data_IF_180661693135
#
_entry.id   IF_180661693135
#
_cell.length_a   1.000
_cell.length_b   1.000
_cell.length_c   1.000
_cell.angle_alpha   90.00
_cell.angle_beta   90.00
_cell.angle_gamma   90.00
#
_symmetry.space_group_name_H-M   'P 1'
#
loop_
_entity.id
_entity.type
_entity.pdbx_description
1 polymer ?
#
# COMPACT_ATOMS: atom_id res chain seq x y z
N UNK A 1 9.28 -1.23 -11.36
CA UNK A 1 10.13 -2.63 -11.32
C UNK A 1 10.60 -3.09 -12.12
N UNK A 2 11.71 -4.13 -11.64
CA UNK A 2 12.95 -4.71 -12.78
C UNK A 2 12.82 -6.00 -11.72
N UNK A 3 13.07 -6.66 -13.09
CA UNK A 3 13.08 -8.48 -12.82
C UNK A 3 14.89 -8.59 -12.41
N UNK A 4 15.51 -9.61 -11.96
CA UNK A 4 16.62 -9.91 -12.35
C UNK A 4 17.93 -10.12 -13.14
N UNK A 5 16.78 -9.99 -14.51
CA UNK A 5 17.57 -9.47 -15.71
C UNK A 5 17.64 -8.23 -16.07
N UNK A 6 16.75 -7.44 -15.61
CA UNK A 6 16.65 -5.58 -15.68
C UNK A 6 15.92 -5.38 -16.74
N UNK A 7 14.64 -6.47 -16.74
CA UNK A 7 13.31 -6.00 -17.29
C UNK A 7 12.45 -5.48 -16.81
N UNK A 8 12.15 -4.63 -17.27
CA UNK A 8 10.92 -4.34 -16.57
C UNK A 8 9.27 -4.44 -16.33
N UNK A 9 9.41 -4.92 -15.38
CA UNK A 9 7.97 -6.35 -15.42
C UNK A 9 6.68 -5.69 -14.94
N UNK A 10 6.68 -4.13 -14.33
CA UNK A 10 6.26 -3.07 -13.21
C UNK A 10 6.20 -1.89 -13.33
N UNK A 11 5.10 -0.81 -13.42
CA UNK A 11 5.05 0.46 -13.42
C UNK A 11 4.14 0.98 -13.04
N UNK A 12 4.26 1.66 -11.73
CA UNK A 12 3.12 2.43 -11.42
C UNK A 12 3.36 3.86 -11.23
N UNK A 13 2.58 4.53 -11.82
CA UNK A 13 2.11 6.25 -11.60
C UNK A 13 0.99 6.36 -10.86
N UNK A 14 1.53 7.26 -9.83
CA UNK A 14 0.76 7.60 -8.46
C UNK A 14 -0.45 8.11 -8.81
N UNK A 15 -2.13 7.41 -8.78
CA UNK A 15 -3.27 7.75 -9.18
C UNK A 15 -3.99 9.29 -8.49
N UNK A 16 -3.70 8.93 -7.35
CA UNK A 16 -4.58 9.84 -6.48
C UNK A 16 -3.20 10.79 -6.22
N UNK A 17 -3.19 12.23 -6.35
CA UNK A 17 -2.27 12.96 -5.85
C UNK A 17 -2.85 13.60 -4.93
N UNK A 18 -1.29 14.20 -4.17
CA UNK A 18 -1.75 14.28 -2.38
C UNK A 18 -1.99 15.96 -2.93
N UNK A 19 -2.99 16.05 -2.75
CA UNK A 19 -3.61 17.68 -3.01
C UNK A 19 -4.22 17.83 -1.81
N UNK A 20 -3.87 18.61 -0.88
CA UNK A 20 -3.89 19.35 0.74
C UNK A 20 -4.57 20.39 0.69
N UNK A 21 -5.38 20.80 1.75
CA UNK A 21 -4.97 22.53 2.33
C UNK A 21 -5.58 22.20 3.94
N UNK A 22 -4.84 22.22 4.81
CA UNK A 22 -5.33 22.02 6.28
C UNK A 22 -5.02 23.54 6.37
N UNK A 23 -6.57 23.85 6.94
CA UNK A 23 -6.42 25.32 7.86
C UNK A 23 -5.50 24.88 9.14
N UNK A 24 -4.67 26.21 9.13
CA UNK A 24 -3.66 25.88 9.96
C UNK A 24 -2.50 24.94 10.38
N UNK A 25 -2.60 24.09 9.42
CA UNK A 25 -1.95 23.15 8.78
C UNK A 25 -0.48 23.34 7.85
N UNK A 26 -0.18 21.74 7.45
CA UNK A 26 -0.24 21.34 6.11
C UNK A 26 -0.85 22.00 4.47
N UNK A 27 -0.22 22.87 3.55
CA UNK A 27 -0.52 22.77 2.22
C UNK A 27 0.64 22.02 1.31
N UNK A 28 0.04 21.23 0.68
CA UNK A 28 0.77 20.74 -0.20
C UNK A 28 -0.04 20.61 -1.31
N UNK A 29 0.43 20.66 -2.52
CA UNK A 29 -0.59 20.64 -3.93
C UNK A 29 0.50 19.90 -5.32
N UNK A 30 0.50 18.24 -5.36
CA UNK A 30 1.16 18.02 -6.05
C UNK A 30 0.79 17.89 -7.51
N UNK A 31 -0.60 18.12 -7.69
CA UNK A 31 -0.99 18.30 -8.72
C UNK A 31 -0.27 20.04 -10.01
N UNK A 32 0.58 20.20 -9.07
CA UNK A 32 1.06 21.77 -9.57
C UNK A 32 2.02 20.78 -10.84
N UNK A 33 2.80 19.78 -10.22
CA UNK A 33 4.00 19.47 -10.98
C UNK A 33 3.97 18.08 -11.20
N UNK A 34 3.02 17.26 -10.69
CA UNK A 34 2.41 15.52 -11.12
C UNK A 34 1.39 15.69 -12.49
N UNK A 35 0.99 14.79 -13.03
CA UNK A 35 0.05 13.96 -13.68
C UNK A 35 -0.30 13.10 -13.42
N UNK A 36 -1.47 12.95 -13.04
CA UNK A 36 -1.71 11.43 -12.37
C UNK A 36 -1.49 10.20 -12.96
N UNK A 37 -1.68 8.49 -13.12
CA UNK A 37 -1.57 8.04 -13.31
C UNK A 37 -2.94 7.48 -13.49
N UNK A 38 -3.43 6.31 -14.32
CA UNK A 38 -4.41 5.93 -14.50
C UNK A 38 -4.96 4.30 -14.53
N UNK A 39 -4.04 3.87 -14.02
CA UNK A 39 -3.78 2.29 -13.92
C UNK A 39 -3.47 1.55 -12.81
N UNK A 40 -4.20 0.54 -12.63
CA UNK A 40 -4.14 -0.32 -11.40
C UNK A 40 -2.93 -1.54 -11.60
N UNK A 41 -1.81 -1.09 -10.80
CA UNK A 41 -0.32 -1.93 -11.08
C UNK A 41 -0.52 -3.27 -10.13
N UNK A 42 -0.78 -4.00 -10.86
CA UNK A 42 -0.38 -5.72 -10.45
C UNK A 42 0.75 -6.18 -11.39
N UNK A 43 1.30 -7.23 -11.12
CA UNK A 43 2.46 -8.03 -11.54
C UNK A 43 3.07 -9.12 -11.18
N UNK A 44 3.22 -10.00 -11.94
CA UNK A 44 3.68 -11.48 -11.43
C UNK A 44 5.28 -11.43 -11.05
N UNK A 45 5.82 -11.79 -10.44
CA UNK A 45 7.19 -11.97 -9.64
C UNK A 45 7.16 -13.54 -9.66
N UNK A 46 8.15 -13.81 -9.43
CA UNK A 46 8.52 -15.34 -9.40
C UNK A 46 8.28 -15.98 -7.98
N UNK A 47 7.82 -15.05 -6.93
CA UNK A 47 7.53 -15.07 -5.52
C UNK A 47 6.32 -15.29 -5.12
N UNK A 48 4.97 -14.75 -6.26
CA UNK A 48 3.89 -14.15 -5.90
C UNK A 48 3.54 -13.47 -6.85
N UNK A 49 1.83 -12.79 -7.07
CA UNK A 49 1.22 -11.57 -7.60
C UNK A 49 1.63 -10.53 -6.93
N UNK A 50 1.83 -9.36 -7.00
CA UNK A 50 1.94 -7.96 -6.31
C UNK A 50 1.23 -6.57 -6.57
N UNK A 51 0.93 -6.25 -5.76
CA UNK A 51 -0.01 -5.00 -5.94
C UNK A 51 0.92 -3.75 -5.75
N UNK A 52 1.16 -2.92 -6.37
CA UNK A 52 1.91 -1.75 -5.88
C UNK A 52 1.45 -0.38 -6.36
N UNK A 53 1.00 0.33 -5.08
CA UNK A 53 0.84 2.31 -5.18
C UNK A 53 1.29 2.76 -4.85
N UNK A 54 1.21 4.33 -4.49
CA UNK A 54 2.18 5.36 -4.40
C UNK A 54 1.59 6.23 -3.16
N UNK A 55 1.95 6.01 -1.79
CA UNK A 55 1.78 7.21 -0.63
C UNK A 55 0.26 7.05 -0.76
N UNK A 56 0.06 8.03 -0.90
CA UNK A 56 -1.68 9.02 -0.76
C UNK A 56 -2.94 7.91 -1.68
N UNK A 57 -2.50 7.19 -2.71
CA UNK A 57 -3.46 5.83 -3.20
C UNK A 57 -3.40 4.78 -2.40
N UNK A 58 -3.08 4.34 -1.08
CA UNK A 58 -3.23 4.08 -0.21
C UNK A 58 -4.66 3.93 0.80
N UNK A 59 -4.68 5.46 0.95
CA UNK A 59 -5.71 6.20 1.53
C UNK A 59 -7.43 5.49 0.98
N UNK A 60 -7.64 4.99 -0.49
CA UNK A 60 -8.22 4.43 -1.12
C UNK A 60 -8.43 3.54 -1.33
N UNK A 61 -9.19 2.70 -0.28
CA UNK A 61 -9.60 1.41 -0.66
C UNK A 61 -10.21 0.67 -1.85
N UNK A 62 -10.73 0.90 -2.46
CA UNK A 62 -10.92 0.89 -4.00
C UNK A 62 -9.95 0.42 -4.50
N UNK A 63 -8.99 0.91 -4.66
CA UNK A 63 -7.44 0.90 -5.20
C UNK A 63 -6.84 -1.01 -4.38
N UNK A 64 -6.77 -0.52 -3.48
CA UNK A 64 -6.15 -1.69 -2.56
C UNK A 64 -7.36 -3.17 -3.14
N UNK A 65 -8.59 -2.51 -3.49
CA UNK A 65 -9.76 -4.13 -3.39
C UNK A 65 -9.01 -4.15 -5.12
N UNK A 66 -9.25 -3.52 -5.91
CA UNK A 66 -9.23 -3.69 -7.32
C UNK A 66 -7.76 -4.32 -7.12
N UNK A 67 -6.50 -4.12 -6.66
CA UNK A 67 -5.25 -4.67 -6.86
C UNK A 67 -5.57 -6.42 -6.57
N UNK A 68 -6.75 -6.39 -5.13
CA UNK A 68 -6.61 -7.95 -4.95
C UNK A 68 -8.03 -8.80 -6.23
N UNK A 69 -8.48 -7.85 -6.47
CA UNK A 69 -9.30 -8.40 -7.88
C UNK A 69 -8.60 -8.70 -8.57
N UNK A 70 -7.58 -8.41 -9.22
CA UNK A 70 -6.14 -8.67 -10.03
C UNK A 70 -5.55 -9.68 -9.79
N UNK A 71 -5.45 -10.18 -8.16
CA UNK A 71 -4.97 -11.33 -8.02
C UNK A 71 -3.42 -10.89 -7.14
N UNK A 72 -3.45 -9.79 -6.57
CA UNK A 72 -2.54 -9.28 -5.67
C UNK A 72 -2.39 -10.43 -4.53
N UNK A 73 -1.08 -10.68 -3.73
CA UNK A 73 -0.93 -11.83 -2.43
C UNK A 73 -0.52 -10.79 -1.44
N UNK A 74 0.23 -9.52 -2.40
CA UNK A 74 1.09 -8.87 -1.65
C UNK A 74 0.69 -7.35 -2.00
N UNK A 75 0.93 -6.06 -1.29
CA UNK A 75 0.44 -4.89 -1.87
C UNK A 75 1.68 -4.24 -1.15
N UNK A 76 2.72 -3.55 -1.92
CA UNK A 76 4.02 -2.68 -2.15
C UNK A 76 3.60 -0.95 -1.79
N UNK A 77 3.58 -0.37 -1.14
CA UNK A 77 3.66 0.96 -0.30
C UNK A 77 4.72 1.38 -0.01
N UNK A 78 5.55 2.19 -1.08
CA UNK A 78 6.61 3.46 -0.82
C UNK A 78 5.11 4.49 -0.54
N UNK A 79 5.94 5.13 0.78
CA UNK A 79 5.28 6.00 1.60
C UNK A 79 5.79 6.69 2.44
N UNK A 80 5.90 8.57 2.13
CA UNK A 80 6.20 8.82 3.15
C UNK A 80 4.63 9.76 3.93
N UNK A 81 4.53 9.49 5.11
CA UNK A 81 3.70 10.31 5.84
C UNK A 81 3.85 10.86 6.96
N UNK A 82 3.37 12.43 6.89
CA UNK A 82 3.76 13.57 7.70
C UNK A 82 3.70 12.79 8.94
N UNK A 83 4.61 14.41 10.15
CA UNK A 83 4.17 13.75 11.39
C UNK A 83 2.55 13.74 12.28
N UNK A 84 1.72 14.47 11.49
CA UNK A 84 0.42 14.67 11.65
C UNK A 84 -0.18 13.20 11.50
N UNK A 85 -0.34 13.07 10.58
CA UNK A 85 -0.80 11.52 9.98
C UNK A 85 -0.24 10.02 9.76
N UNK A 86 0.64 9.98 10.34
CA UNK A 86 1.50 9.02 10.14
C UNK A 86 1.11 8.29 11.68
N UNK A 87 1.57 9.14 12.42
CA UNK A 87 1.22 8.23 14.06
C UNK A 87 -0.47 7.91 14.17
N UNK A 88 -1.31 8.36 13.51
CA UNK A 88 -3.00 8.24 13.83
C UNK A 88 -3.38 6.79 12.78
N UNK A 89 -2.35 7.18 11.26
CA UNK A 89 -3.04 6.80 9.97
C UNK A 89 -2.19 5.27 9.83
N UNK A 90 -0.58 5.68 10.10
CA UNK A 90 0.02 4.77 9.55
C UNK A 90 -0.13 2.89 9.63
N UNK A 91 -0.18 2.67 10.61
CA UNK A 91 -0.61 1.23 11.03
C UNK A 91 -1.64 0.88 11.13
N UNK A 92 -2.39 1.63 11.50
CA UNK A 92 -4.00 1.52 11.21
C UNK A 92 -4.38 1.13 9.91
N UNK A 93 -4.22 1.87 8.27
CA UNK A 93 -4.17 1.29 7.39
C UNK A 93 -3.30 0.35 6.95
N UNK A 94 -2.45 -0.09 7.27
CA UNK A 94 -1.85 -1.06 6.76
C UNK A 94 -2.17 -2.35 6.99
N UNK A 95 -2.41 -2.34 8.82
CA UNK A 95 -3.43 -3.67 8.91
C UNK A 95 -4.84 -3.48 8.60
N UNK A 96 -5.37 -2.47 8.14
CA UNK A 96 -7.32 -2.53 7.33
C UNK A 96 -6.99 -2.88 6.25
N UNK A 97 -5.92 -2.28 5.55
CA UNK A 97 -6.05 -3.40 4.39
C UNK A 97 -5.74 -4.35 3.77
N UNK A 98 -4.83 -5.41 5.04
CA UNK A 98 -4.25 -6.36 4.76
C UNK A 98 -5.33 -7.29 5.38
N UNK A 99 -6.22 -6.70 6.08
CA UNK A 99 -7.10 -7.53 6.56
C UNK A 99 -8.23 -7.47 5.65
N UNK A 100 -8.76 -6.15 5.04
CA UNK A 100 -10.11 -5.93 4.07
C UNK A 100 -9.80 -7.03 2.45
N UNK A 101 -8.37 -6.96 2.78
CA UNK A 101 -8.21 -7.96 1.01
C UNK A 101 -7.53 -9.01 1.06
N UNK A 102 -7.17 -9.30 2.68
CA UNK A 102 -6.87 -10.37 2.86
C UNK A 102 -5.02 -11.16 2.33
N UNK A 103 -4.70 -10.15 2.68
CA UNK A 103 -3.30 -9.89 1.38
C UNK A 103 -2.19 -9.56 2.37
N UNK A 104 -0.91 -10.01 2.13
CA UNK A 104 0.21 -9.00 2.52
C UNK A 104 0.07 -7.56 2.43
N UNK A 105 0.13 -6.45 3.29
CA UNK A 105 1.13 -5.21 3.00
C UNK A 105 2.31 -4.37 3.66
N UNK A 106 3.03 -4.19 2.50
CA UNK A 106 4.27 -3.52 3.30
C UNK A 106 4.38 -2.42 2.52
N UNK A 107 4.50 -1.27 4.09
CA UNK A 107 4.81 -0.16 3.90
C UNK A 107 6.32 0.22 4.23
N UNK A 108 6.92 0.80 2.97
CA UNK A 108 8.44 1.25 3.16
C UNK A 108 8.57 2.88 2.65
N UNK A 109 9.20 3.37 4.41
CA UNK A 109 9.19 4.63 4.21
C UNK A 109 10.84 5.67 4.31
N UNK A 110 10.85 6.64 3.97
CA UNK A 110 12.12 7.22 3.63
C UNK A 110 12.26 7.23 6.14
N UNK A 111 13.12 7.05 6.18
CA UNK A 111 14.10 7.60 7.62
C UNK A 111 13.52 9.19 7.58
N UNK A 112 13.44 9.57 9.20
CA UNK A 112 12.99 10.86 9.54
C UNK A 112 14.52 11.63 9.14
N UNK A 113 14.65 12.95 8.98
CA UNK A 113 15.19 13.81 8.92
C UNK A 113 14.91 14.79 9.17
N UNK A 114 15.51 15.56 10.32
CA UNK A 114 15.04 16.63 11.04
C UNK A 114 15.37 17.75 10.47
N UNK A 115 16.19 18.02 9.77
CA UNK A 115 16.46 18.82 9.09
C UNK A 115 16.32 19.12 7.49
N UNK A 116 15.45 18.22 7.31
CA UNK A 116 14.76 18.13 5.72
C UNK A 116 13.52 19.30 5.89
N UNK A 117 13.13 20.02 4.81
CA UNK A 117 11.93 20.62 4.69
C UNK A 117 10.51 19.65 4.94
N UNK A 118 10.71 18.45 4.82
CA UNK A 118 9.47 17.28 5.38
C UNK A 118 9.77 16.63 5.72
N UNK A 119 8.96 16.08 7.14
CA UNK A 119 9.42 15.33 8.48
C UNK A 119 8.63 13.98 7.92
N UNK A 120 9.38 12.91 7.05
CA UNK A 120 8.84 11.70 7.39
C UNK A 120 8.25 11.43 8.84
N UNK A 121 7.29 10.14 9.01
CA UNK A 121 6.96 9.74 9.90
C UNK A 121 7.71 8.24 10.26
N UNK A 122 8.37 7.95 9.01
CA UNK A 122 9.09 6.81 9.07
C UNK A 122 8.41 5.19 9.29
N UNK A 123 8.90 4.57 9.98
CA UNK A 123 7.88 3.27 10.19
C UNK A 123 7.28 2.38 9.70
N UNK A 124 9.03 2.03 8.83
CA UNK A 124 8.06 1.09 7.43
C UNK A 124 7.50 -0.64 8.29
N UNK A 125 6.40 -0.68 7.48
CA UNK A 125 5.60 -1.68 8.29
C UNK A 125 5.49 -2.82 7.33
N UNK A 126 5.68 -4.16 7.71
CA UNK A 126 4.96 -5.32 7.39
C UNK A 126 3.78 -5.77 8.19
N UNK A 127 2.14 -6.11 7.63
CA UNK A 127 1.35 -6.71 7.99
C UNK A 127 0.81 -7.65 7.60
N UNK A 128 0.54 -9.23 8.08
CA UNK A 128 0.11 -10.23 7.13
C UNK A 128 -1.92 -10.07 7.13
N UNK A 129 -2.17 -11.09 6.35
CA UNK A 129 -4.00 -10.76 5.92
C UNK A 129 -5.03 -11.40 7.21
N UNK A 130 -4.13 -11.66 8.40
CA UNK A 130 -5.44 -11.22 9.46
C UNK A 130 -4.75 -9.81 10.52
N UNK A 131 -3.89 -9.09 9.74
CA UNK A 131 -3.50 -7.63 10.23
C UNK A 131 -3.05 -7.67 10.86
N UNK A 132 -1.85 -8.87 11.68
CA UNK A 132 -0.99 -9.02 12.66
C UNK A 132 -0.03 -8.03 12.48
N UNK A 133 0.67 -7.09 12.82
CA UNK A 133 2.18 -6.43 12.16
C UNK A 133 3.12 -8.00 12.38
N UNK A 134 3.78 -8.15 11.61
CA UNK A 134 5.15 -8.77 11.58
C UNK A 134 6.61 -8.21 11.34
N UNK A 135 6.12 -7.14 11.62
CA UNK A 135 7.60 -6.20 11.44
C UNK A 135 7.32 -4.81 11.73
N UNK A 136 7.62 -3.85 12.25
CA UNK A 136 7.74 -2.26 12.42
C UNK A 136 8.72 -1.76 12.64
N UNK A 137 9.26 -1.02 11.38
CA UNK A 137 10.99 0.04 12.54
C UNK A 137 10.36 1.00 12.82
N UNK A 138 11.92 1.71 13.17
CA UNK A 138 11.31 2.79 13.80
C UNK A 138 11.56 3.90 12.90
N UNK A 139 11.69 5.26 13.03
CA UNK A 139 12.04 6.48 12.52
C UNK A 139 13.65 6.58 11.77
N UNK A 140 14.45 5.65 12.25
CA UNK A 140 16.28 5.75 11.89
C UNK A 140 15.80 4.67 10.75
N UNK A 141 17.20 5.37 9.83
CA UNK A 141 17.87 4.31 9.00
C UNK A 141 18.02 3.14 9.14
N UNK A 142 17.83 2.13 8.16
CA UNK A 142 17.92 0.78 8.77
C UNK A 142 17.19 -0.32 7.29
N UNK A 143 17.71 -1.60 7.65
CA UNK A 143 17.28 -2.61 6.55
C UNK A 143 16.11 -3.91 7.94
N UNK A 144 15.45 -3.87 7.45
CA UNK A 144 14.76 -5.33 7.94
C UNK A 144 14.45 -6.47 7.12
N UNK A 145 14.57 -7.36 7.22
CA UNK A 145 14.26 -8.59 7.03
C UNK A 145 13.07 -9.68 7.24
N UNK A 146 11.80 -9.36 6.26
CA UNK A 146 10.38 -10.45 6.74
C UNK A 146 10.48 -11.56 6.27
N UNK A 147 10.00 -12.58 6.73
CA UNK A 147 9.86 -13.78 5.94
C UNK A 147 8.20 -13.95 5.71
N UNK A 148 7.61 -14.14 3.90
CA UNK A 148 6.76 -14.50 3.78
C UNK A 148 5.51 -15.21 3.54
N UNK A 149 4.87 -16.45 4.22
CA UNK A 149 4.04 -17.54 4.00
C UNK A 149 2.71 -17.27 2.83
N UNK A 150 3.28 -16.83 1.66
CA UNK A 150 1.91 -16.81 0.83
C UNK A 150 0.81 -17.85 1.07
N UNK A 151 1.12 -18.96 1.48
CA UNK A 151 0.35 -19.75 1.54
C UNK A 151 -0.80 -19.58 2.72
N UNK A 152 -0.80 -18.84 3.49
CA UNK A 152 -1.57 -18.22 4.37
C UNK A 152 -2.54 -17.14 3.66
N UNK A 153 -1.87 -16.55 2.62
CA UNK A 153 -3.19 -15.80 2.04
C UNK A 153 -4.37 -16.25 1.25
N UNK A 154 -4.21 -18.60 1.38
CA UNK A 154 -5.21 -19.40 0.98
C UNK A 154 -6.33 -19.34 1.90
N UNK A 155 -4.97 -19.82 2.94
CA UNK A 155 -5.34 -20.46 4.48
C UNK A 155 -6.61 -19.34 5.09
N UNK A 156 -6.21 -18.47 4.67
CA UNK A 156 -7.02 -16.79 5.45
C UNK A 156 -8.23 -17.00 4.67
N UNK A 157 -8.17 -16.62 3.48
CA UNK A 157 -9.27 -16.66 2.35
C UNK A 157 -10.19 -17.98 2.51
N UNK A 158 -9.97 -18.89 2.92
CA UNK A 158 -10.43 -20.06 2.91
C UNK A 158 -11.69 -20.08 4.71
N UNK A 159 -10.57 -19.95 5.65
CA UNK A 159 -11.15 -19.98 6.40
C UNK A 159 -12.49 -18.84 6.98
N UNK A 160 -12.09 -17.54 5.88
CA UNK A 160 -12.94 -16.08 6.39
C UNK A 160 -13.16 -15.78 5.17
N UNK A 161 -14.08 -16.53 4.65
CA UNK A 161 -13.89 -16.15 2.74
C UNK A 161 -15.18 -14.91 2.61
N UNK A 162 -14.85 -13.59 3.37
CA UNK A 162 -15.08 -12.32 3.00
C UNK A 162 -15.30 -12.00 1.47
N UNK A 163 -14.16 -12.37 0.82
CA UNK A 163 -14.27 -11.88 -0.55
C UNK A 163 -15.07 -12.46 -1.29
N UNK A 164 -15.46 -13.72 -1.34
CA UNK A 164 -16.06 -14.41 -1.73
C UNK A 164 -18.05 -13.89 -1.61
N UNK A 165 -17.96 -13.75 -0.08
CA UNK A 165 -19.45 -13.01 0.10
C UNK A 165 -19.67 -11.64 0.34
N UNK A 166 -18.96 -11.17 -0.68
CA UNK A 166 -19.19 -10.07 -1.35
C UNK A 166 -20.42 -9.76 -2.40
N UNK A 167 -21.49 -9.05 -1.84
CA UNK A 167 -23.16 -9.18 -2.65
C UNK A 167 -22.55 -8.42 -3.97
N UNK A 168 -21.87 -8.71 -4.75
CA UNK A 168 -21.41 -8.36 -6.57
C UNK A 168 -23.41 -8.14 -6.97
N UNK A 169 -24.24 -8.68 -6.60
CA UNK A 169 -25.46 -9.27 -7.18
C UNK A 169 -26.47 -7.37 -6.54
N UNK A 170 -25.74 -6.36 -5.85
CA UNK A 170 -26.26 -5.58 -5.19
C UNK A 170 -25.08 -4.11 -5.18
N UNK A 171 -23.75 -4.42 -5.64
CA UNK A 171 -23.01 -3.53 -5.87
C UNK A 171 -21.44 -4.20 -6.84
N UNK A 172 -20.89 -3.28 -7.28
CA UNK A 172 -19.86 -4.22 -8.11
C UNK A 172 -18.33 -2.94 -7.86
N UNK A 173 -17.52 -3.36 -7.80
CA UNK A 173 -16.08 -2.52 -8.20
C UNK A 173 -15.68 -2.63 -9.44
N UNK A 174 -15.16 -1.89 -10.31
CA UNK A 174 -14.62 -2.19 -11.70
C UNK A 174 -13.48 -1.00 -11.88
N UNK A 175 -12.35 -1.07 -12.56
CA UNK A 175 -11.40 -0.41 -13.18
C UNK A 175 -11.95 0.02 -14.54
N UNK A 176 -12.65 1.35 -14.47
CA UNK A 176 -13.01 1.72 -16.11
C UNK A 176 -12.65 2.09 -17.19
N UNK A 177 -11.03 2.11 -16.99
CA UNK A 177 -10.15 2.15 -17.79
C UNK A 177 -9.00 1.55 -18.27
#
# INVERSE_FOLDING_TARGET
VFDRKGHQIGKHRKMHLFDIDVKGGQYFKESDTLTPGDQVTVFDTEFGRIGLCICYDFRFPELARLMTDKGAEIIIVPAAFNMTTGPLHWELMFRQRAVDNQVYTIGVAPARDMNAGYHSWGHSIAADPWGKVLMQMDEKPGVKIVELDLDEVKKVREQLPFLKHRREDIYKLSQIK
#
